data_IF_621079348053
#
_entry.id   IF_621079348053
#
_cell.length_a   1.000
_cell.length_b   1.000
_cell.length_c   1.000
_cell.angle_alpha   90.00
_cell.angle_beta   90.00
_cell.angle_gamma   90.00
#
_symmetry.space_group_name_H-M   'P 1'
#
loop_
_entity.id
_entity.type
_entity.pdbx_description
1 polymer ?
#
# COMPACT_ATOMS: atom_id res chain seq x y z
N UNK A 1 -7.19 17.90 5.70
CA UNK A 1 -6.30 18.74 6.48
C UNK A 1 -5.11 17.70 6.13
N UNK A 2 -3.73 18.82 6.37
CA UNK A 2 -2.31 17.54 6.51
C UNK A 2 -2.25 17.33 4.66
N UNK A 3 -2.56 17.37 3.96
CA UNK A 3 -2.63 17.27 2.54
C UNK A 3 -1.60 18.13 2.01
N UNK A 4 -0.99 17.76 0.78
CA UNK A 4 0.05 18.29 -0.31
C UNK A 4 -0.45 18.54 -1.48
N UNK A 5 -1.98 17.85 -1.88
CA UNK A 5 -2.54 18.19 -3.14
C UNK A 5 -1.67 17.82 -4.07
N UNK A 6 -0.54 16.32 -4.24
CA UNK A 6 -0.07 16.17 -4.80
C UNK A 6 -0.42 15.55 -6.17
N UNK A 7 0.01 15.34 -7.67
CA UNK A 7 -0.42 14.69 -8.53
C UNK A 7 -1.41 13.75 -8.60
N UNK A 8 -0.84 12.94 -7.97
CA UNK A 8 -1.80 11.24 -7.57
C UNK A 8 -2.81 11.83 -6.95
N UNK A 9 -3.49 12.74 -6.07
CA UNK A 9 -4.64 13.14 -5.70
C UNK A 9 -4.95 14.24 -6.54
N UNK A 10 -4.51 15.03 -7.30
CA UNK A 10 -5.34 16.50 -8.15
C UNK A 10 -5.34 15.79 -9.46
N UNK A 11 -4.25 15.09 -9.91
CA UNK A 11 -4.15 14.61 -11.50
C UNK A 11 -3.85 15.98 -12.57
N UNK A 12 -4.44 16.18 -13.29
CA UNK A 12 -4.71 17.76 -14.05
C UNK A 12 -5.02 19.01 -13.10
N UNK A 13 -4.21 19.78 -12.77
CA UNK A 13 -4.88 20.84 -11.26
C UNK A 13 -5.35 21.48 -11.74
N UNK A 14 -6.02 22.04 -12.55
CA UNK A 14 -7.01 22.66 -13.25
C UNK A 14 -7.92 21.91 -13.64
N UNK A 15 -8.15 20.70 -13.26
CA UNK A 15 -9.97 20.27 -13.21
C UNK A 15 -9.83 19.39 -12.27
N UNK A 16 -9.10 19.94 -11.08
CA UNK A 16 -9.67 18.95 -9.82
C UNK A 16 -10.45 20.07 -9.09
N UNK A 17 -11.43 19.61 -8.71
CA UNK A 17 -12.97 19.96 -7.81
C UNK A 17 -12.92 20.94 -8.39
N UNK A 18 -13.33 21.28 -9.57
CA UNK A 18 -13.93 22.98 -10.06
C UNK A 18 -15.36 23.71 -9.45
N UNK A 19 -16.29 22.66 -8.42
CA UNK A 19 -17.47 22.91 -8.42
C UNK A 19 -17.05 22.99 -6.72
N UNK A 20 -16.25 23.09 -6.20
CA UNK A 20 -16.08 22.62 -4.67
C UNK A 20 -15.37 23.66 -3.91
N UNK A 21 -15.19 24.20 -3.16
CA UNK A 21 -14.89 25.38 -2.17
C UNK A 21 -13.38 24.17 -1.26
N UNK A 22 -12.52 25.01 -1.36
CA UNK A 22 -11.53 24.43 -0.49
C UNK A 22 -10.76 24.90 0.59
N UNK A 23 -11.06 24.04 1.70
CA UNK A 23 -10.68 24.77 2.89
C UNK A 23 -9.66 23.60 3.02
N UNK A 24 -8.50 23.98 3.23
CA UNK A 24 -7.02 23.52 3.45
C UNK A 24 -6.47 24.03 4.84
N UNK A 25 -6.38 22.86 5.56
CA UNK A 25 -5.99 22.92 6.84
C UNK A 25 -4.15 22.52 7.24
N UNK A 26 -3.53 22.76 7.52
CA UNK A 26 -1.73 22.44 7.30
C UNK A 26 -1.20 23.21 8.53
N UNK A 27 -0.20 22.65 9.34
CA UNK A 27 0.46 23.09 10.06
C UNK A 27 1.84 24.06 9.22
N UNK A 28 2.09 23.78 8.26
CA UNK A 28 3.00 24.45 6.95
C UNK A 28 2.49 25.39 6.46
N UNK A 29 2.62 27.01 6.52
CA UNK A 29 2.09 27.93 5.74
C UNK A 29 2.62 27.93 4.07
N UNK A 30 3.62 27.10 4.27
CA UNK A 30 4.47 27.15 2.58
C UNK A 30 3.37 25.45 1.81
N UNK A 31 2.82 25.05 2.64
CA UNK A 31 1.83 23.89 1.73
C UNK A 31 0.53 24.64 1.73
N UNK A 32 -0.02 25.76 1.77
CA UNK A 32 -1.07 26.33 1.72
C UNK A 32 -0.66 26.84 0.11
N UNK A 33 -2.00 26.31 -0.69
CA UNK A 33 -2.23 26.83 -1.86
C UNK A 33 -0.75 26.56 -2.84
N UNK A 34 -0.06 25.23 -2.45
CA UNK A 34 1.29 25.36 -3.27
C UNK A 34 0.68 24.49 -4.70
N UNK A 35 0.46 24.29 -4.65
CA UNK A 35 0.09 22.82 -5.64
C UNK A 35 -1.67 23.62 -6.45
N UNK A 36 -2.44 23.52 -5.26
CA UNK A 36 -3.95 24.16 -6.22
C UNK A 36 -4.46 25.00 -5.22
N UNK A 37 -5.23 26.15 -5.74
CA UNK A 37 -6.07 27.55 -5.50
C UNK A 37 -6.86 27.03 -3.92
N UNK A 38 -6.58 27.77 -2.90
CA UNK A 38 -7.23 27.42 -1.85
C UNK A 38 -8.26 28.68 -1.42
N UNK A 39 -9.34 28.13 -1.71
CA UNK A 39 -10.83 29.17 -0.73
C UNK A 39 -10.37 29.79 0.40
N UNK A 40 -9.99 28.68 1.26
CA UNK A 40 -10.12 28.80 2.87
C UNK A 40 -8.94 28.53 3.80
N UNK A 41 -7.91 29.27 3.83
CA UNK A 41 -6.67 28.69 4.25
C UNK A 41 -6.44 28.75 5.96
N UNK A 42 -6.23 27.97 6.40
CA UNK A 42 -5.88 27.78 7.80
C UNK A 42 -4.89 27.29 8.51
N UNK A 43 -3.98 28.22 8.71
CA UNK A 43 -2.70 27.80 9.15
C UNK A 43 -2.45 27.39 10.31
N UNK A 44 -2.39 25.81 11.22
CA UNK A 44 -3.22 25.49 12.73
C UNK A 44 -2.29 23.52 12.32
N UNK A 45 -2.31 23.70 13.93
CA UNK A 45 -1.95 22.09 14.51
C UNK A 45 -3.68 21.91 13.91
N UNK A 46 -3.93 20.40 13.39
CA UNK A 46 -4.96 19.53 13.07
C UNK A 46 -5.68 19.31 14.18
N UNK A 47 -5.03 19.01 15.59
CA UNK A 47 -5.85 19.12 16.46
C UNK A 47 -6.67 20.49 17.10
N UNK A 48 -6.14 21.23 17.04
CA UNK A 48 -6.45 22.51 17.38
C UNK A 48 -7.70 23.14 16.55
N UNK A 49 -7.39 23.33 15.51
CA UNK A 49 -8.71 23.66 14.05
C UNK A 49 -9.66 22.27 14.75
N UNK A 50 -9.28 21.08 14.51
CA UNK A 50 -10.92 20.37 14.75
C UNK A 50 -11.62 20.54 15.87
N UNK A 51 -10.64 20.95 17.06
CA UNK A 51 -11.61 21.51 18.25
C UNK A 51 -12.45 22.46 17.98
N UNK A 52 -11.87 23.81 17.37
CA UNK A 52 -12.52 24.63 17.36
C UNK A 52 -13.70 24.95 16.26
N UNK A 53 -13.61 24.11 14.57
CA UNK A 53 -14.99 23.63 13.86
C UNK A 53 -15.57 22.37 14.88
N UNK A 54 -15.55 21.67 15.88
CA UNK A 54 -16.07 20.84 16.60
C UNK A 54 -17.62 21.98 17.64
N UNK A 55 -16.69 22.87 18.38
CA UNK A 55 -17.72 23.63 18.99
C UNK A 55 -19.05 24.55 17.74
N UNK A 56 -18.40 24.32 16.24
CA UNK A 56 -19.49 25.00 15.55
C UNK A 56 -20.07 23.81 14.55
N UNK A 57 -19.95 22.45 14.90
CA UNK A 57 -20.40 21.72 13.71
C UNK A 57 -22.00 21.50 14.95
N UNK A 58 -22.65 21.13 13.48
CA UNK A 58 -24.11 20.35 14.37
C UNK A 58 -24.11 19.04 12.78
N UNK A 59 -24.41 18.14 14.06
CA UNK A 59 -25.31 16.47 13.55
C UNK A 59 -26.15 16.84 12.13
N UNK A 60 -25.60 16.32 10.86
CA UNK A 60 -26.09 16.60 9.89
C UNK A 60 -26.57 15.08 9.63
N UNK A 61 -27.84 14.78 8.91
CA UNK A 61 -28.39 13.91 8.68
C UNK A 61 -27.68 13.38 7.29
N UNK A 62 -26.86 12.88 7.40
CA UNK A 62 -26.23 11.69 5.86
C UNK A 62 -26.71 10.50 5.75
N UNK A 63 -27.60 9.90 5.40
CA UNK A 63 -28.85 8.52 5.52
C UNK A 63 -28.59 8.02 4.01
N UNK A 64 -29.57 9.27 3.28
CA UNK A 64 -29.63 9.33 1.83
C UNK A 64 -28.34 9.33 1.23
N UNK A 65 -27.08 10.06 1.89
CA UNK A 65 -25.72 10.24 1.20
C UNK A 65 -24.89 8.49 1.49
N UNK A 66 -25.05 8.01 2.49
CA UNK A 66 -24.22 6.78 2.71
C UNK A 66 -25.16 5.39 2.13
N UNK A 67 -26.72 5.56 2.07
CA UNK A 67 -26.98 4.84 1.12
C UNK A 67 -27.21 4.90 -0.05
N UNK A 68 -26.85 5.87 -0.42
CA UNK A 68 -26.10 6.37 -2.01
C UNK A 68 -24.80 5.48 -2.53
N UNK A 69 -23.77 5.50 -1.37
CA UNK A 69 -22.58 5.28 -1.52
C UNK A 69 -22.71 3.06 -1.15
N UNK A 70 -23.32 3.08 -0.74
CA UNK A 70 -23.75 1.51 -0.41
C UNK A 70 -24.45 1.04 -1.85
N UNK A 71 -25.05 2.03 -2.39
CA UNK A 71 -25.30 1.12 -4.01
C UNK A 71 -24.28 1.48 -4.67
N UNK A 72 -23.45 2.56 -4.62
CA UNK A 72 -22.45 2.61 -5.78
C UNK A 72 -21.72 1.38 -5.18
N UNK A 73 -21.09 0.99 -3.80
CA UNK A 73 -20.46 -0.32 -3.98
C UNK A 73 -20.84 -1.57 -3.97
N UNK A 74 -22.58 -1.73 -4.04
CA UNK A 74 -23.28 -2.92 -4.43
C UNK A 74 -23.04 -3.40 -5.83
N UNK A 75 -23.16 -1.95 -7.07
CA UNK A 75 -23.14 -1.85 -8.43
C UNK A 75 -21.53 -2.23 -9.04
N UNK A 76 -20.82 -1.45 -8.43
CA UNK A 76 -19.54 -1.45 -8.82
C UNK A 76 -18.53 -2.09 -7.85
N UNK A 77 -18.61 -3.06 -6.81
CA UNK A 77 -17.52 -3.94 -6.56
C UNK A 77 -16.07 -4.12 -7.01
N UNK A 78 -15.03 -3.94 -6.23
CA UNK A 78 -13.84 -4.31 -5.96
C UNK A 78 -13.68 -5.10 -6.33
N UNK A 79 -13.15 -5.74 -7.55
CA UNK A 79 -12.84 -7.35 -7.55
C UNK A 79 -12.22 -7.50 -9.05
N UNK A 80 -10.99 -8.45 -8.84
CA UNK A 80 -10.23 -8.96 -9.50
C UNK A 80 -10.89 -9.92 -10.72
N UNK A 81 -11.46 -9.97 -11.82
CA UNK A 81 -11.58 -10.79 -12.59
C UNK A 81 -11.27 -11.87 -13.51
N UNK A 82 -10.18 -12.11 -12.51
CA UNK A 82 -9.00 -13.45 -13.03
C UNK A 82 -9.88 -14.83 -12.39
N UNK A 83 -9.14 -15.94 -12.89
CA UNK A 83 -9.35 -17.02 -12.14
C UNK A 83 -8.25 -17.29 -12.07
N UNK A 84 -7.86 -18.77 -10.81
CA UNK A 84 -6.53 -19.06 -10.20
C UNK A 84 -6.65 -18.24 -8.72
N UNK A 85 -5.44 -18.15 -8.01
CA UNK A 85 -4.77 -17.43 -7.32
C UNK A 85 -4.57 -16.15 -7.62
N UNK A 86 -5.42 -15.15 -6.67
CA UNK A 86 -5.08 -13.31 -6.75
C UNK A 86 -4.97 -12.98 -6.06
N UNK A 87 -4.05 -11.72 -5.73
CA UNK A 87 -3.72 -10.84 -4.23
C UNK A 87 -5.06 -10.46 -3.42
N UNK A 88 -6.28 -10.43 -4.36
CA UNK A 88 -7.44 -10.11 -3.95
C UNK A 88 -7.85 -11.52 -2.84
N UNK A 89 -7.96 -12.65 -3.57
CA UNK A 89 -8.44 -13.59 -2.80
C UNK A 89 -6.90 -14.37 -1.15
N UNK A 90 -5.71 -13.80 -1.77
CA UNK A 90 -5.00 -13.67 -0.50
C UNK A 90 -5.32 -13.04 0.49
N UNK A 91 -5.63 -11.12 0.02
CA UNK A 91 -5.69 -10.20 1.15
C UNK A 91 -6.88 -10.71 1.92
N UNK A 92 -7.61 -11.20 0.95
CA UNK A 92 -9.62 -11.19 1.89
C UNK A 92 -9.05 -12.69 2.76
N UNK A 93 -8.12 -13.60 2.66
CA UNK A 93 -7.61 -15.11 3.52
C UNK A 93 -7.17 -14.31 4.92
N UNK A 94 -6.52 -13.05 4.29
CA UNK A 94 -5.85 -12.89 5.45
C UNK A 94 -6.48 -11.52 6.44
N UNK A 95 -7.98 -10.95 5.76
CA UNK A 95 -8.65 -10.57 6.36
C UNK A 95 -9.78 -11.70 7.42
N UNK A 96 -9.66 -12.74 6.99
CA UNK A 96 -10.96 -13.95 7.49
C UNK A 96 -9.99 -13.96 8.66
N UNK A 97 -8.70 -14.95 8.49
CA UNK A 97 -7.86 -15.32 9.44
C UNK A 97 -7.64 -14.77 10.55
N UNK A 98 -7.27 -12.89 10.47
CA UNK A 98 -6.84 -12.23 11.15
C UNK A 98 -7.64 -11.48 11.98
N UNK A 99 -7.93 -11.20 12.87
CA UNK A 99 -9.19 -10.53 13.39
C UNK A 99 -8.41 -8.95 14.13
N UNK A 100 -7.34 -9.44 15.04
CA UNK A 100 -6.41 -8.31 15.99
C UNK A 100 -4.97 -8.65 15.34
N UNK A 101 -4.71 -7.94 14.49
CA UNK A 101 -3.99 -7.62 13.70
C UNK A 101 -2.96 -6.25 13.44
N UNK A 102 -2.14 -6.37 13.34
CA UNK A 102 -1.01 -5.32 12.51
C UNK A 102 -0.99 -5.87 11.33
N UNK A 103 -1.17 -5.43 10.14
CA UNK A 103 -0.77 -5.52 8.47
C UNK A 103 0.56 -4.62 8.24
N UNK A 104 1.65 -5.09 8.40
CA UNK A 104 2.99 -4.41 7.69
C UNK A 104 2.91 -4.33 6.16
N UNK A 105 2.49 -3.68 5.49
CA UNK A 105 2.91 -3.52 3.74
C UNK A 105 4.15 -2.95 3.45
N UNK A 106 4.73 -3.52 2.26
CA UNK A 106 5.95 -3.25 1.44
C UNK A 106 5.48 -2.32 0.61
N UNK A 107 6.64 -2.18 -0.63
CA UNK A 107 5.89 -0.31 -1.34
C UNK A 107 5.80 -1.82 -2.65
N UNK A 108 4.75 -1.40 -3.62
CA UNK A 108 4.48 -1.81 -4.85
C UNK A 108 3.04 -1.90 -5.14
N UNK A 109 3.06 -2.92 -5.92
CA UNK A 109 1.41 -3.51 -6.35
C UNK A 109 0.36 -4.15 -4.92
N UNK A 110 1.84 -4.71 -4.23
CA UNK A 110 1.47 -5.61 -2.64
C UNK A 110 0.91 -4.71 -1.81
N UNK A 111 1.13 -3.34 -1.62
CA UNK A 111 1.02 -2.29 -1.18
C UNK A 111 -0.70 -1.71 -1.56
N UNK A 112 -0.80 -1.53 -2.95
CA UNK A 112 -2.15 -1.39 -3.62
C UNK A 112 -3.13 -2.28 -3.85
N UNK A 113 -2.76 -3.51 -3.98
CA UNK A 113 -3.70 -4.47 -3.31
C UNK A 113 -4.30 -4.42 -1.99
N UNK A 114 -3.42 -4.61 -0.95
CA UNK A 114 -3.95 -4.30 0.71
C UNK A 114 -4.56 -3.40 0.54
N UNK A 115 -4.58 -1.67 0.50
CA UNK A 115 -5.06 -0.62 0.73
C UNK A 115 -6.34 -0.98 0.15
N UNK A 116 -6.48 -1.70 -1.27
CA UNK A 116 -7.76 -1.90 -1.37
C UNK A 116 -8.79 -2.78 -1.44
N UNK A 117 -8.21 -4.05 -0.85
CA UNK A 117 -9.07 -5.10 -0.06
C UNK A 117 -8.63 -5.53 1.51
N UNK A 118 -8.08 -5.13 1.60
CA UNK A 118 -7.92 -4.73 3.46
C UNK A 118 -9.05 -4.55 4.07
N UNK A 119 -9.87 -5.14 5.36
CA UNK A 119 -10.55 -4.35 5.90
C UNK A 119 -10.13 -4.15 7.33
N UNK A 120 -9.87 -2.95 7.09
CA UNK A 120 -9.03 -2.00 8.91
C UNK A 120 -10.19 -2.13 9.85
N UNK A 121 -9.71 -1.74 11.18
CA UNK A 121 -10.64 -1.49 12.42
C UNK A 121 -10.12 -1.16 13.43
N UNK A 122 -10.90 -0.69 14.57
CA UNK A 122 -9.87 -0.48 15.77
C UNK A 122 -9.07 -2.18 16.23
N UNK A 123 -9.36 -2.70 15.81
CA UNK A 123 -8.58 -4.35 16.04
C UNK A 123 -7.65 -4.52 15.42
N UNK A 124 -7.91 -4.08 13.69
CA UNK A 124 -6.46 -4.10 12.62
C UNK A 124 -6.32 -3.11 11.70
N UNK A 125 -5.06 -3.17 11.61
CA UNK A 125 -4.34 -1.92 11.76
C UNK A 125 -3.17 -1.93 10.66
N UNK A 126 -2.89 -0.94 9.50
CA UNK A 126 -1.69 -0.82 8.79
C UNK A 126 -0.96 -0.09 9.10
N UNK A 127 0.10 -0.54 8.54
CA UNK A 127 1.84 0.16 8.35
C UNK A 127 2.15 0.10 7.21
N UNK A 128 2.20 1.30 6.73
CA UNK A 128 2.72 1.43 4.95
C UNK A 128 3.90 2.32 5.02
N UNK A 129 4.50 2.73 3.82
CA UNK A 129 5.03 3.86 3.45
C UNK A 129 4.23 4.44 3.11
N UNK A 130 3.47 5.38 2.81
CA UNK A 130 2.25 5.62 1.97
C UNK A 130 3.13 7.05 1.73
N UNK A 131 3.82 7.93 2.08
CA UNK A 131 4.27 8.71 1.79
C UNK A 131 5.63 9.05 0.85
N UNK A 132 6.76 8.64 1.19
CA UNK A 132 7.96 8.15 0.57
C UNK A 132 8.07 6.84 -0.99
N UNK A 133 7.00 5.49 0.15
CA UNK A 133 7.28 4.64 -0.79
C UNK A 133 8.58 4.01 -0.83
N UNK A 134 8.93 3.31 0.33
CA UNK A 134 10.43 3.23 0.84
C UNK A 134 10.40 1.40 -0.02
N UNK A 135 10.56 1.04 -0.68
CA UNK A 135 10.66 -0.24 -0.54
C UNK A 135 11.50 -0.98 0.27
N UNK A 136 11.31 -1.94 1.04
CA UNK A 136 12.00 -2.83 2.00
C UNK A 136 11.15 -2.19 3.46
N UNK A 137 10.36 -1.20 3.28
CA UNK A 137 9.91 -0.99 4.51
C UNK A 137 9.58 -1.52 5.43
N UNK A 138 8.21 -2.88 4.98
CA UNK A 138 7.21 -3.84 5.49
C UNK A 138 7.55 -4.63 6.74
N UNK A 139 8.93 -5.05 6.34
CA UNK A 139 9.38 -6.35 7.02
C UNK A 139 10.09 -5.76 8.19
N UNK A 140 10.79 -4.77 8.26
CA UNK A 140 11.26 -3.70 9.19
C UNK A 140 10.38 -3.58 10.50
N UNK A 141 9.41 -3.04 9.50
CA UNK A 141 8.01 -1.95 10.10
C UNK A 141 7.32 -3.49 11.37
N UNK A 142 7.35 -4.26 10.49
CA UNK A 142 6.49 -5.51 11.08
C UNK A 142 7.26 -6.19 12.42
N UNK A 143 8.52 -6.00 12.29
CA UNK A 143 9.43 -6.28 13.76
C UNK A 143 9.19 -5.22 15.00
N UNK A 144 9.42 -3.86 14.18
CA UNK A 144 8.54 -2.65 15.48
C UNK A 144 7.48 -3.01 16.05
N UNK A 145 6.61 -3.17 14.86
CA UNK A 145 5.17 -3.73 15.15
C UNK A 145 4.91 -4.81 16.34
N UNK A 146 5.64 -5.74 16.09
CA UNK A 146 5.35 -7.01 17.06
C UNK A 146 6.19 -7.05 18.40
N UNK A 147 7.23 -6.56 18.66
CA UNK A 147 7.76 -5.81 19.77
C UNK A 147 7.04 -4.85 20.60
N UNK A 148 6.33 -3.56 19.89
CA UNK A 148 5.46 -2.78 20.21
C UNK A 148 4.14 -3.51 20.94
N UNK A 149 3.93 -4.52 20.40
CA UNK A 149 2.32 -5.49 20.44
C UNK A 149 2.41 -6.79 20.23
N UNK A 150 3.19 -7.19 21.66
CA UNK A 150 3.78 -8.74 21.35
C UNK A 150 2.35 -9.58 21.95
N UNK A 151 1.05 -8.83 21.85
CA UNK A 151 -0.41 -9.87 22.17
C UNK A 151 -0.81 -9.67 20.27
N UNK A 152 -0.44 -9.08 19.75
CA UNK A 152 -1.08 -8.71 18.64
C UNK A 152 -0.99 -10.01 17.32
N UNK A 153 -1.54 -10.21 16.28
CA UNK A 153 -0.94 -11.21 14.99
C UNK A 153 0.04 -10.09 14.55
N UNK A 154 1.08 -10.70 14.05
CA UNK A 154 2.00 -9.46 12.90
C UNK A 154 1.88 -10.26 11.64
N UNK A 155 1.40 -9.56 10.56
CA UNK A 155 1.39 -10.32 9.21
C UNK A 155 2.19 -8.78 8.09
N UNK A 156 3.32 -9.18 7.73
CA UNK A 156 4.13 -8.74 6.40
C UNK A 156 3.11 -8.94 5.29
N UNK A 157 3.13 -8.18 4.13
CA UNK A 157 2.36 -8.29 2.70
C UNK A 157 3.30 -7.41 2.22
N UNK A 158 4.14 -8.33 1.10
CA UNK A 158 5.39 -7.98 0.25
C UNK A 158 5.55 -8.43 -0.93
N UNK A 159 5.90 -7.60 -1.82
CA UNK A 159 6.11 -8.03 -3.13
C UNK A 159 7.42 -8.67 -2.70
N UNK A 160 7.89 -9.60 -3.48
CA UNK A 160 9.34 -10.34 -4.01
C UNK A 160 10.56 -9.35 -4.28
N UNK A 161 10.43 -8.53 -4.75
CA UNK A 161 11.59 -7.43 -4.87
C UNK A 161 11.41 -6.33 -3.55
N UNK A 162 10.83 -5.88 -2.80
CA UNK A 162 10.66 -5.61 -1.63
C UNK A 162 10.99 -6.29 -0.49
N UNK A 163 10.83 -7.43 -0.46
CA UNK A 163 11.26 -8.54 0.61
C UNK A 163 13.01 -8.59 0.45
N UNK A 164 13.25 -8.66 -0.73
CA UNK A 164 14.81 -8.49 -0.91
C UNK A 164 15.34 -7.17 -0.43
N UNK A 165 15.15 -6.35 -0.37
CA UNK A 165 15.88 -5.14 0.33
C UNK A 165 16.34 -5.18 1.84
N UNK A 166 15.54 -5.91 2.41
CA UNK A 166 15.94 -6.05 3.71
C UNK A 166 15.56 -7.14 4.36
N UNK A 167 16.02 -8.47 3.74
CA UNK A 167 15.98 -9.70 3.75
C UNK A 167 16.77 -10.37 5.16
N UNK A 168 17.53 -9.82 5.29
CA UNK A 168 18.82 -9.82 6.34
C UNK A 168 18.50 -10.01 7.61
N UNK A 169 17.20 -9.16 7.81
CA UNK A 169 16.41 -8.87 8.89
C UNK A 169 15.57 -10.07 9.62
N UNK A 170 15.33 -11.04 8.81
CA UNK A 170 15.14 -12.27 9.17
C UNK A 170 16.18 -12.75 10.28
N UNK A 171 17.25 -12.53 10.30
CA UNK A 171 18.17 -12.46 11.76
C UNK A 171 18.14 -11.64 13.01
N UNK A 172 17.16 -10.55 13.13
CA UNK A 172 16.54 -10.18 13.85
C UNK A 172 15.68 -10.35 14.68
N UNK A 173 14.16 -11.38 13.93
CA UNK A 173 13.17 -11.42 13.72
C UNK A 173 13.00 -13.12 14.38
N UNK A 174 14.29 -14.08 13.86
CA UNK A 174 14.53 -14.97 14.30
C UNK A 174 15.38 -14.95 15.92
N UNK A 175 16.17 -14.18 16.04
CA UNK A 175 17.25 -14.13 17.35
C UNK A 175 16.09 -13.32 18.21
N UNK A 176 15.10 -12.87 18.22
CA UNK A 176 14.09 -12.07 18.98
C UNK A 176 12.75 -13.31 19.14
N UNK A 177 12.55 -13.97 18.42
CA UNK A 177 11.75 -15.14 18.42
C UNK A 177 10.36 -14.77 17.97
N UNK A 178 10.41 -13.60 17.05
CA UNK A 178 9.18 -12.69 17.15
C UNK A 178 7.71 -13.52 15.89
N UNK A 179 7.03 -13.83 16.43
CA UNK A 179 5.99 -15.00 15.54
C UNK A 179 5.46 -13.82 14.34
N UNK A 180 6.43 -13.73 13.69
CA UNK A 180 5.64 -13.00 12.34
C UNK A 180 5.21 -13.68 10.88
N UNK A 181 4.13 -13.49 10.66
CA UNK A 181 3.71 -14.17 9.52
C UNK A 181 4.09 -13.56 8.07
N UNK A 182 4.77 -13.72 6.91
CA UNK A 182 5.35 -13.19 6.04
C UNK A 182 4.38 -13.84 4.88
N UNK A 183 4.14 -13.01 4.34
CA UNK A 183 2.85 -13.25 2.79
C UNK A 183 3.93 -12.13 1.94
N UNK A 184 4.49 -13.11 0.76
CA UNK A 184 5.19 -12.92 -0.26
C UNK A 184 4.68 -12.82 -1.56
N UNK A 185 3.79 -11.85 -2.08
CA UNK A 185 3.50 -11.58 -3.78
C UNK A 185 4.23 -11.98 -4.57
N UNK A 186 4.81 -13.28 -5.00
CA UNK A 186 5.82 -13.56 -5.97
C UNK A 186 5.62 -13.28 -7.43
N UNK A 187 5.94 -12.65 -8.04
CA UNK A 187 5.39 -12.14 -9.45
C UNK A 187 6.34 -12.61 -10.11
N UNK A 188 7.41 -12.36 -9.68
CA UNK A 188 8.86 -12.09 -10.42
C UNK A 188 9.12 -10.59 -11.18
N UNK A 189 8.28 -9.38 -11.01
CA UNK A 189 9.10 -8.40 -11.21
C UNK A 189 8.96 -7.34 -10.23
N UNK A 190 9.58 -5.89 -10.48
CA UNK A 190 8.95 -4.96 -10.17
C UNK A 190 7.62 -4.34 -10.37
N UNK A 191 6.48 -4.82 -9.58
CA UNK A 191 5.29 -5.24 -10.72
C UNK A 191 4.57 -3.89 -10.93
N UNK A 192 4.48 -2.62 -9.90
CA UNK A 192 4.33 -1.32 -10.11
C UNK A 192 5.25 -0.77 -11.14
N UNK A 193 6.21 -0.72 -11.17
CA UNK A 193 6.94 0.06 -12.60
C UNK A 193 6.78 -0.09 -13.55
N UNK A 194 6.77 -2.01 -13.44
CA UNK A 194 6.17 -2.45 -14.92
C UNK A 194 4.67 -1.97 -15.58
N UNK A 195 3.68 -2.00 -14.22
CA UNK A 195 2.59 -1.59 -14.71
C UNK A 195 2.47 -0.04 -15.14
N UNK A 196 3.09 0.95 -15.30
CA UNK A 196 3.23 2.73 -15.07
C UNK A 196 3.80 2.15 -16.63
N UNK A 197 5.29 1.42 -16.90
CA UNK A 197 5.16 0.91 -18.44
C UNK A 197 4.39 0.64 -19.58
N UNK A 198 3.57 -0.38 -19.11
CA UNK A 198 2.56 -0.89 -19.90
C UNK A 198 1.09 0.49 -19.98
N UNK A 199 1.00 1.04 -18.93
CA UNK A 199 0.19 2.58 -19.22
C UNK A 199 0.26 3.45 -19.93
N UNK A 200 1.69 3.86 -19.72
CA UNK A 200 2.20 5.26 -19.94
C UNK A 200 3.11 5.30 -20.95
N UNK A 201 3.64 4.29 -21.28
CA UNK A 201 5.09 4.12 -21.84
C UNK A 201 5.40 3.07 -22.78
N UNK A 202 4.07 3.03 -23.58
CA UNK A 202 3.79 1.94 -24.83
C UNK A 202 4.41 0.12 -24.45
N UNK A 203 4.22 -0.02 -23.53
CA UNK A 203 4.80 -1.51 -22.89
C UNK A 203 6.51 -1.62 -23.25
N UNK A 204 6.87 -0.23 -23.04
CA UNK A 204 8.21 -0.05 -23.18
C UNK A 204 9.00 -1.03 -21.96
N UNK A 205 9.10 -2.19 -20.91
CA UNK A 205 9.91 -2.70 -20.08
C UNK A 205 11.09 -2.30 -20.48
N UNK A 206 11.68 -2.26 -19.32
CA UNK A 206 12.63 -1.80 -18.55
C UNK A 206 13.42 -1.81 -17.37
N UNK A 207 14.52 -3.03 -16.73
CA UNK A 207 15.42 -3.34 -15.69
C UNK A 207 13.34 -3.66 -14.74
N UNK A 208 12.64 -3.94 -15.32
CA UNK A 208 11.55 -4.40 -14.37
C UNK A 208 11.26 -6.09 -14.28
N UNK A 209 11.52 -7.31 -15.01
CA UNK A 209 12.13 -7.90 -14.66
C UNK A 209 13.40 -8.74 -13.73
N UNK A 210 12.73 -9.55 -12.78
CA UNK A 210 13.35 -10.28 -11.85
C UNK A 210 13.95 -11.24 -12.28
N UNK A 211 13.71 -11.69 -13.56
CA UNK A 211 13.89 -13.50 -13.81
C UNK A 211 14.61 -12.82 -14.99
N UNK A 212 15.49 -11.87 -15.55
CA UNK A 212 16.25 -11.36 -16.60
C UNK A 212 17.55 -11.63 -16.57
N UNK A 213 18.76 -12.14 -17.17
CA UNK A 213 19.20 -13.01 -17.30
C UNK A 213 20.49 -12.32 -18.77
N UNK A 214 21.77 -12.13 -18.65
CA UNK A 214 22.44 -12.00 -19.63
C UNK A 214 22.14 -12.02 -20.77
N UNK A 215 21.99 -13.22 -21.17
CA UNK A 215 21.47 -14.29 -22.19
C UNK A 215 19.81 -13.77 -22.55
N UNK A 216 19.20 -12.96 -22.29
CA UNK A 216 17.56 -12.82 -22.53
C UNK A 216 18.02 -11.26 -23.58
N UNK A 217 16.70 -11.80 -24.72
CA UNK A 217 16.99 -10.69 -25.70
C UNK A 217 16.99 -9.48 -25.13
N UNK A 218 17.24 -8.50 -25.54
CA UNK A 218 17.67 -7.09 -25.03
C UNK A 218 16.18 -6.31 -25.50
N UNK A 219 14.58 -6.91 -26.37
CA UNK A 219 13.47 -6.60 -25.75
C UNK A 219 12.50 -7.57 -25.69
N UNK A 220 12.96 -8.20 -24.49
CA UNK A 220 11.99 -9.22 -23.73
C UNK A 220 10.94 -8.49 -23.29
N UNK A 221 9.43 -8.66 -23.75
CA UNK A 221 8.70 -7.87 -23.31
C UNK A 221 7.41 -8.36 -22.77
N UNK A 222 7.88 -9.94 -22.59
CA UNK A 222 6.76 -11.04 -22.23
C UNK A 222 7.62 -12.41 -21.68
N UNK A 223 7.53 -12.84 -20.18
CA UNK A 223 8.05 -14.22 -19.80
C UNK A 223 7.07 -15.10 -20.95
N UNK A 224 7.86 -15.97 -21.14
CA UNK A 224 7.69 -17.32 -21.06
C UNK A 224 8.36 -18.45 -20.10
N UNK A 225 7.52 -19.56 -20.38
CA UNK A 225 7.63 -20.91 -19.48
C UNK A 225 9.11 -21.06 -19.45
N UNK A 226 10.05 -20.76 -20.60
CA UNK A 226 11.09 -21.00 -20.62
C UNK A 226 12.35 -19.97 -19.98
N UNK A 227 11.83 -18.94 -19.13
CA UNK A 227 12.18 -17.94 -18.42
C UNK A 227 13.06 -18.68 -17.53
N UNK A 228 14.47 -18.47 -17.13
CA UNK A 228 14.93 -18.89 -15.70
C UNK A 228 13.57 -18.52 -14.92
N UNK A 229 14.03 -19.20 -13.77
CA UNK A 229 13.57 -18.73 -12.63
C UNK A 229 14.62 -18.25 -11.63
N UNK A 230 14.37 -16.69 -11.35
CA UNK A 230 15.75 -15.73 -10.95
C UNK A 230 14.80 -15.50 -9.46
N UNK A 231 13.71 -15.32 -8.98
CA UNK A 231 12.97 -15.23 -7.62
C UNK A 231 13.92 -16.19 -6.52
N UNK A 232 13.96 -15.54 -5.93
CA UNK A 232 15.37 -16.42 -4.37
C UNK A 232 14.30 -17.46 -3.98
N UNK A 233 14.43 -18.88 -3.81
CA UNK A 233 13.17 -19.65 -3.50
C UNK A 233 13.07 -19.16 -1.76
N UNK A 234 12.02 -18.02 -1.31
CA UNK A 234 11.80 -17.57 -0.46
C UNK A 234 11.51 -18.97 1.01
N UNK A 235 11.09 -19.80 0.66
CA UNK A 235 11.10 -20.36 1.41
C UNK A 235 12.41 -21.32 2.43
N UNK A 236 13.37 -21.71 1.09
CA UNK A 236 14.49 -22.17 1.33
C UNK A 236 15.29 -21.37 2.40
N UNK A 237 15.38 -19.92 1.35
CA UNK A 237 15.80 -18.78 2.70
C UNK A 237 15.26 -18.92 4.05
N UNK A 238 13.92 -18.32 4.35
CA UNK A 238 14.04 -18.91 5.87
C UNK A 238 14.00 -20.09 6.24
N UNK A 239 13.76 -21.48 5.67
CA UNK A 239 15.08 -22.08 6.56
C UNK A 239 16.12 -21.68 6.72
N UNK A 240 16.69 -21.64 6.61
CA UNK A 240 18.16 -21.49 5.79
C UNK A 240 18.48 -19.92 7.81
N UNK A 241 17.59 -19.47 7.43
CA UNK A 241 17.62 -18.74 8.70
C UNK A 241 17.20 -19.20 10.08
N UNK A 242 16.47 -20.51 10.34
CA UNK A 242 15.54 -20.93 11.17
C UNK A 242 14.27 -21.07 11.36
N UNK A 243 13.36 -20.21 10.11
CA UNK A 243 12.07 -20.14 10.22
C UNK A 243 11.43 -20.68 9.98
N UNK A 244 10.22 -20.85 10.44
CA UNK A 244 9.29 -22.47 10.10
C UNK A 244 8.30 -21.59 8.95
#
# INVERSE_FOLDING_TARGET
>A
IGTRFNDRITGKTGHFATHAAIIHIDIDPASISRNIEVDIPIVADAKTALLALLEKAQKLDTQEWLEQIRQWKSQYPLSMKTEGLTPEKVIRAINHTFDNAIIATDVGQNQLWATQFLELSEKKQMLTSGGLGTMGYGFPAAIGAQIGNPSKDVIVISGDGGMQMNIQEMATAICYELPITICILNNGYLGNVRQWQEMFFDRRYSSTCMRYRKSCPGSCNTPTEHCPEYTPDFLKLAESYGAN
#
